data_IF_094944062815
#
_entry.id   IF_094944062815
#
_cell.length_a   1.000
_cell.length_b   1.000
_cell.length_c   1.000
_cell.angle_alpha   90.00
_cell.angle_beta   90.00
_cell.angle_gamma   90.00
#
_symmetry.space_group_name_H-M   'P 1'
#
loop_
_entity.id
_entity.type
_entity.pdbx_description
1 polymer ?
#
# COMPACT_ATOMS: atom_id res chain seq x y z
N UNK A 1 7.78 -21.03 20.01
CA UNK A 1 8.53 -20.31 21.11
C UNK A 1 7.92 -21.21 22.45
N UNK A 2 8.50 -21.13 23.75
CA UNK A 2 8.03 -21.64 25.05
C UNK A 2 6.76 -20.98 25.49
N UNK A 3 5.77 -21.82 26.18
CA UNK A 3 4.85 -20.37 26.26
C UNK A 3 4.68 -19.88 27.19
N UNK A 4 6.23 -19.76 28.32
CA UNK A 4 6.14 -18.84 28.94
C UNK A 4 6.58 -17.15 28.79
N UNK A 5 6.97 -17.63 27.84
CA UNK A 5 7.33 -16.01 26.28
C UNK A 5 6.62 -15.50 25.55
N UNK A 6 5.40 -16.56 25.39
CA UNK A 6 4.58 -16.07 23.87
C UNK A 6 4.03 -15.09 24.74
N UNK A 7 3.69 -14.35 25.77
CA UNK A 7 2.91 -13.17 26.36
C UNK A 7 3.41 -11.80 25.93
N UNK A 8 5.06 -11.94 26.13
CA UNK A 8 5.71 -11.18 26.25
C UNK A 8 6.30 -10.69 24.87
N UNK A 9 6.02 -11.41 23.69
CA UNK A 9 6.30 -11.88 21.96
C UNK A 9 4.99 -11.41 21.49
N UNK A 10 3.84 -11.73 22.13
CA UNK A 10 2.71 -11.30 21.12
C UNK A 10 2.59 -9.82 21.84
N UNK A 11 3.02 -9.10 23.11
CA UNK A 11 2.78 -7.69 23.18
C UNK A 11 3.70 -6.75 22.59
N UNK A 12 4.89 -7.16 22.07
CA UNK A 12 5.93 -6.35 21.52
C UNK A 12 4.88 -6.61 19.75
N UNK A 13 4.39 -7.77 19.22
CA UNK A 13 4.00 -8.11 18.10
C UNK A 13 3.06 -6.80 17.90
N UNK A 14 1.97 -6.72 19.22
CA UNK A 14 1.41 -5.97 18.67
C UNK A 14 1.57 -4.35 18.57
N UNK A 15 2.88 -3.77 19.20
CA UNK A 15 3.30 -2.69 19.21
C UNK A 15 4.26 -2.57 18.21
N UNK A 16 5.58 -3.45 17.93
CA UNK A 16 6.47 -3.05 16.57
C UNK A 16 6.80 -4.52 16.08
N UNK A 17 6.09 -4.90 15.14
CA UNK A 17 5.75 -6.63 14.49
C UNK A 17 7.08 -6.75 13.96
N UNK A 18 7.26 -6.06 13.06
CA UNK A 18 8.41 -6.50 12.00
C UNK A 18 10.09 -7.14 13.28
N UNK A 19 10.05 -6.24 14.58
CA UNK A 19 11.73 -7.30 14.70
C UNK A 19 11.12 -8.15 15.34
N UNK A 20 9.91 -8.82 16.00
CA UNK A 20 9.40 -9.90 16.34
C UNK A 20 9.39 -10.70 15.55
N UNK A 21 8.62 -10.32 14.18
CA UNK A 21 8.78 -11.52 12.80
C UNK A 21 9.99 -12.02 12.80
N UNK A 22 11.32 -11.58 12.19
CA UNK A 22 12.37 -11.35 12.28
C UNK A 22 12.95 -12.56 13.55
N UNK A 23 12.74 -12.09 14.88
CA UNK A 23 12.85 -13.18 15.77
C UNK A 23 12.39 -14.05 15.75
N UNK A 24 10.80 -14.53 15.31
CA UNK A 24 10.43 -15.68 15.38
C UNK A 24 10.95 -16.49 14.31
N UNK A 25 11.22 -15.81 13.35
CA UNK A 25 11.69 -16.59 11.88
C UNK A 25 12.86 -17.11 12.30
N UNK A 26 13.90 -16.05 12.74
CA UNK A 26 15.55 -16.87 13.17
C UNK A 26 15.37 -17.92 14.28
N UNK A 27 14.54 -17.72 15.48
CA UNK A 27 14.45 -18.71 16.14
C UNK A 27 13.83 -20.01 15.98
N UNK A 28 12.75 -19.85 15.53
CA UNK A 28 11.66 -21.07 15.01
C UNK A 28 11.39 -21.64 13.95
N UNK A 29 11.89 -20.43 12.58
CA UNK A 29 11.68 -20.93 11.22
C UNK A 29 10.58 -19.91 10.90
N UNK A 30 10.31 -20.84 9.50
CA UNK A 30 9.46 -19.89 8.42
C UNK A 30 8.05 -19.95 8.90
N UNK A 31 7.39 -20.34 9.69
CA UNK A 31 5.88 -21.43 10.23
C UNK A 31 5.91 -21.04 11.67
N UNK A 32 5.13 -19.99 12.40
CA UNK A 32 5.57 -20.23 13.90
C UNK A 32 3.68 -19.86 14.60
N UNK A 33 4.01 -20.99 15.30
CA UNK A 33 2.32 -21.00 15.88
C UNK A 33 2.82 -20.56 17.42
N UNK A 34 1.84 -19.15 17.97
CA UNK A 34 1.72 -18.73 19.06
C UNK A 34 0.04 -18.75 19.88
N UNK A 35 -0.07 -19.05 21.11
CA UNK A 35 -0.71 -18.77 21.63
C UNK A 35 -1.69 -19.84 22.09
N UNK A 36 -2.85 -20.36 22.51
CA UNK A 36 -3.70 -21.69 22.83
C UNK A 36 -5.11 -21.12 22.77
N UNK A 37 -6.03 -22.18 22.85
CA UNK A 37 -7.40 -22.15 22.81
C UNK A 37 -8.03 -20.62 22.27
N UNK A 38 -8.89 -20.16 22.28
CA UNK A 38 -9.25 -18.96 20.99
C UNK A 38 -8.56 -17.84 20.73
N UNK A 39 -7.36 -17.74 21.36
CA UNK A 39 -6.02 -16.89 20.86
C UNK A 39 -5.58 -17.67 20.17
N UNK A 40 -5.12 -18.47 19.21
CA UNK A 40 -4.26 -19.00 18.41
C UNK A 40 -3.58 -18.27 17.23
N UNK A 41 -2.62 -18.00 16.86
CA UNK A 41 -1.67 -17.26 15.90
C UNK A 41 -0.79 -17.87 15.19
N UNK A 42 -0.90 -18.06 14.04
CA UNK A 42 0.24 -18.56 13.19
C UNK A 42 0.77 -17.54 12.23
N UNK A 43 2.10 -17.17 12.29
CA UNK A 43 2.65 -16.20 11.31
C UNK A 43 3.38 -17.37 10.57
N UNK A 44 3.05 -16.59 9.09
CA UNK A 44 3.80 -17.21 8.02
C UNK A 44 4.27 -16.52 7.09
N UNK A 45 5.63 -17.01 6.81
CA UNK A 45 6.50 -16.11 5.88
C UNK A 45 7.32 -16.76 5.02
N UNK A 46 6.96 -18.27 4.48
CA UNK A 46 7.69 -19.03 4.22
C UNK A 46 6.86 -18.69 2.52
N UNK A 47 7.86 -18.40 1.48
CA UNK A 47 7.67 -18.04 0.05
C UNK A 47 6.47 -19.19 -0.18
N UNK A 48 6.72 -21.10 -0.01
CA UNK A 48 6.17 -22.13 -0.60
C UNK A 48 4.96 -22.27 0.46
N UNK A 49 4.73 -21.96 1.55
CA UNK A 49 3.51 -22.01 2.30
C UNK A 49 2.51 -21.01 2.00
N UNK A 50 3.51 -19.27 1.74
CA UNK A 50 2.25 -18.21 0.89
C UNK A 50 1.82 -18.96 0.05
N UNK A 51 2.25 -19.55 -0.89
CA UNK A 51 1.68 -20.07 -2.03
C UNK A 51 0.53 -20.64 -1.80
N UNK A 52 0.49 -21.60 -0.84
CA UNK A 52 -0.57 -22.97 -0.51
C UNK A 52 -1.54 -22.40 0.05
N UNK A 53 -1.00 -21.04 1.36
CA UNK A 53 -1.97 -20.24 1.57
C UNK A 53 -3.41 -19.06 0.72
N UNK A 54 -2.39 -18.88 -0.39
CA UNK A 54 -2.70 -18.15 -1.30
C UNK A 54 -3.85 -18.77 -1.71
N UNK A 55 -3.49 -19.69 -2.62
CA UNK A 55 -3.81 -20.78 -3.17
C UNK A 55 -5.22 -21.29 -2.37
N UNK A 56 -5.02 -21.57 -1.01
CA UNK A 56 -6.65 -22.23 -0.27
C UNK A 56 -7.78 -20.68 -0.99
N UNK A 57 -9.19 -21.77 -0.71
CA UNK A 57 -10.30 -21.46 -1.06
C UNK A 57 -10.15 -20.29 -0.05
N UNK A 58 -10.79 -18.77 -0.38
CA UNK A 58 -11.38 -17.82 0.02
C UNK A 58 -12.18 -17.77 1.15
N UNK A 59 -13.00 -18.73 0.53
CA UNK A 59 -13.72 -19.10 2.38
C UNK A 59 -13.83 -20.13 3.24
N UNK A 60 -12.61 -20.58 2.94
CA UNK A 60 -11.70 -21.07 4.38
C UNK A 60 -11.38 -19.94 5.58
N UNK A 61 -11.77 -18.50 4.86
CA UNK A 61 -11.32 -17.86 6.12
C UNK A 61 -12.18 -16.34 6.17
N UNK A 62 -11.73 -15.92 6.91
CA UNK A 62 -12.44 -14.75 7.12
C UNK A 62 -11.98 -13.34 7.50
N UNK A 63 -12.15 -12.18 7.05
CA UNK A 63 -12.19 -11.01 7.18
C UNK A 63 -12.70 -10.15 8.04
N UNK A 64 -14.21 -10.57 7.87
CA UNK A 64 -15.34 -9.52 8.62
C UNK A 64 -15.27 -10.08 10.01
N UNK A 65 -13.89 -10.15 11.13
CA UNK A 65 -13.92 -10.95 12.30
C UNK A 65 -13.93 -9.67 13.51
N UNK A 66 -14.20 -10.01 15.00
CA UNK A 66 -14.43 -9.42 15.53
C UNK A 66 -13.32 -8.03 16.09
N UNK A 67 -12.19 -8.72 15.65
CA UNK A 67 -10.67 -7.74 15.90
C UNK A 67 -9.99 -7.38 14.74
N UNK A 68 -10.67 -7.18 13.40
CA UNK A 68 -10.55 -6.28 12.68
C UNK A 68 -11.38 -5.63 12.40
N UNK A 69 -9.99 -3.98 12.74
CA UNK A 69 -10.17 -2.88 13.42
C UNK A 69 -10.68 -1.85 12.16
N UNK A 70 -10.47 -2.36 11.09
CA UNK A 70 -10.52 -1.85 9.60
C UNK A 70 -12.10 -1.30 9.67
N UNK A 71 -12.74 -2.37 9.01
CA UNK A 71 -14.41 -2.18 9.70
C UNK A 71 -15.15 -0.89 10.35
N UNK A 72 -14.51 -0.59 11.16
CA UNK A 72 -14.72 1.02 12.00
C UNK A 72 -14.48 1.87 11.10
N UNK A 73 -13.46 1.91 10.41
CA UNK A 73 -13.01 2.84 9.63
C UNK A 73 -13.30 3.01 8.52
N UNK A 74 -13.53 1.80 7.53
CA UNK A 74 -13.93 2.05 6.04
C UNK A 74 -15.34 1.44 5.88
N UNK A 75 -15.99 1.39 7.16
CA UNK A 75 -17.17 1.06 6.95
C UNK A 75 -17.41 -0.77 6.93
N UNK A 76 -18.95 -1.25 7.24
CA UNK A 76 -19.14 -2.42 7.74
C UNK A 76 -19.12 -3.47 6.10
N UNK A 77 -19.39 -2.65 5.22
CA UNK A 77 -19.56 -3.02 3.80
C UNK A 77 -18.56 -2.62 2.92
N UNK A 78 -17.54 -2.57 3.32
CA UNK A 78 -16.08 -2.67 2.55
C UNK A 78 -16.01 -4.25 2.53
N UNK A 79 -15.21 -3.86 1.30
CA UNK A 79 -14.30 -4.57 0.60
C UNK A 79 -13.51 -5.69 1.23
N UNK A 80 -12.65 -4.92 1.80
CA UNK A 80 -11.62 -5.93 2.70
C UNK A 80 -12.20 -5.99 3.96
N UNK A 81 -13.38 -5.95 4.60
CA UNK A 81 -14.27 -6.52 5.90
C UNK A 81 -15.35 -7.75 5.51
N UNK A 82 -15.51 -7.45 3.88
CA UNK A 82 -16.52 -8.52 3.75
C UNK A 82 -16.07 -9.87 3.37
N UNK A 83 -16.80 -10.64 3.68
CA UNK A 83 -16.74 -12.24 3.49
C UNK A 83 -17.23 -12.78 2.42
N UNK A 84 -17.37 -14.39 1.89
CA UNK A 84 -18.20 -15.07 1.09
C UNK A 84 -19.04 -14.20 -0.21
N UNK A 85 -20.40 -14.14 -0.36
CA UNK A 85 -20.93 -13.89 -1.69
C UNK A 85 -20.80 -12.20 -1.74
N UNK A 86 -21.17 -11.72 -0.73
CA UNK A 86 -20.99 -10.51 -0.65
C UNK A 86 -19.54 -8.98 -0.85
N UNK A 87 -18.61 -10.26 -0.44
CA UNK A 87 -17.56 -9.88 -0.96
C UNK A 87 -16.87 -10.11 -2.30
N UNK A 88 -17.50 -11.23 -3.33
CA UNK A 88 -17.69 -11.60 -4.73
C UNK A 88 -17.99 -10.48 -5.08
N UNK A 89 -19.21 -10.30 -4.89
CA UNK A 89 -20.09 -8.86 -5.66
C UNK A 89 -19.35 -7.54 -5.75
N UNK A 90 -18.82 -6.98 -4.29
CA UNK A 90 -18.33 -5.98 -4.04
C UNK A 90 -17.21 -5.63 -4.90
N UNK A 91 -16.03 -6.99 -4.70
CA UNK A 91 -14.70 -6.94 -5.81
C UNK A 91 -14.93 -6.94 -6.94
N UNK A 92 -16.07 -7.56 -7.55
CA UNK A 92 -16.28 -7.40 -9.20
C UNK A 92 -16.76 -6.17 -9.30
N UNK A 93 -17.80 -5.66 -8.57
CA UNK A 93 -17.71 -4.16 -8.92
C UNK A 93 -16.84 -2.99 -9.28
N UNK A 94 -15.89 -2.88 -7.89
CA UNK A 94 -14.93 -2.27 -7.24
C UNK A 94 -13.72 -2.57 -8.52
N UNK A 95 -13.73 -4.02 -9.25
CA UNK A 95 -12.40 -4.74 -9.78
C UNK A 95 -12.67 -4.15 -11.64
N UNK A 96 -13.96 -3.84 -12.02
CA UNK A 96 -14.15 -3.16 -13.24
C UNK A 96 -13.98 -2.00 -13.68
N UNK A 97 -13.89 -1.04 -12.44
CA UNK A 97 -13.06 0.48 -12.41
C UNK A 97 -11.58 0.56 -12.38
N UNK A 98 -11.37 -0.44 -12.64
CA UNK A 98 -9.15 -0.98 -12.40
C UNK A 98 -8.84 -1.16 -13.94
N UNK A 99 -9.95 -1.02 -14.78
CA UNK A 99 -9.64 -1.82 -15.84
C UNK A 99 -8.38 -0.99 -16.57
N UNK A 100 -7.45 -1.74 -17.97
CA UNK A 100 -6.89 -1.32 -18.48
C UNK A 100 -6.94 0.33 -19.21
N UNK A 101 -8.21 0.14 -20.11
CA UNK A 101 -8.81 1.61 -20.31
C UNK A 101 -8.55 2.59 -19.09
N UNK A 102 -9.05 2.38 -18.05
CA UNK A 102 -8.76 3.74 -17.36
C UNK A 102 -7.71 3.86 -16.88
N UNK A 103 -6.72 2.53 -16.56
CA UNK A 103 -5.23 3.02 -16.29
C UNK A 103 -4.87 3.49 -17.17
N UNK A 104 -4.36 3.43 -18.11
CA UNK A 104 -3.80 3.96 -19.16
C UNK A 104 -4.57 5.95 -19.21
N UNK A 105 -5.91 6.08 -19.04
CA UNK A 105 -6.24 7.43 -19.25
C UNK A 105 -5.55 7.93 -18.33
N UNK A 106 -5.46 7.32 -17.15
CA UNK A 106 -4.57 8.02 -16.16
C UNK A 106 -3.15 8.83 -16.28
N UNK A 107 -2.68 7.68 -16.89
CA UNK A 107 -1.03 8.06 -17.04
C UNK A 107 -0.69 9.85 -17.31
N UNK A 108 -1.21 10.34 -18.24
CA UNK A 108 -1.07 12.02 -18.42
C UNK A 108 -1.43 12.50 -17.23
N UNK A 109 -2.53 12.69 -16.52
CA UNK A 109 -2.64 12.83 -14.96
C UNK A 109 -2.00 12.53 -14.12
N UNK A 110 -1.40 11.66 -14.15
CA UNK A 110 0.20 11.58 -13.18
C UNK A 110 1.25 12.34 -13.03
N UNK A 111 1.53 12.03 -14.43
CA UNK A 111 2.79 12.77 -14.87
C UNK A 111 2.53 14.67 -14.89
N UNK A 112 1.35 15.10 -15.17
CA UNK A 112 1.29 16.79 -15.23
C UNK A 112 1.25 16.65 -13.40
N UNK A 113 0.55 15.93 -12.90
CA UNK A 113 0.59 16.37 -11.37
C UNK A 113 1.77 15.78 -10.41
N UNK A 114 2.92 15.10 -11.37
CA UNK A 114 4.03 14.72 -10.64
C UNK A 114 4.84 16.22 -10.93
N UNK A 115 4.36 17.06 -12.09
CA UNK A 115 5.14 18.06 -12.70
C UNK A 115 4.76 19.45 -11.99
N UNK A 116 3.73 19.42 -11.63
CA UNK A 116 3.04 20.26 -11.19
C UNK A 116 3.84 20.67 -9.82
N UNK A 117 4.02 19.11 -8.58
CA UNK A 117 4.72 18.72 -7.67
C UNK A 117 6.11 19.44 -7.73
N UNK A 118 6.68 18.78 -8.84
CA UNK A 118 8.12 19.33 -9.23
C UNK A 118 8.25 20.74 -9.06
N UNK A 119 7.32 21.57 -9.73
CA UNK A 119 7.81 23.06 -10.11
C UNK A 119 7.31 23.76 -9.21
N UNK A 120 6.51 23.37 -8.11
CA UNK A 120 6.34 24.11 -6.81
C UNK A 120 7.47 23.71 -5.83
N UNK A 121 7.78 22.77 -5.45
CA UNK A 121 9.40 22.41 -4.97
C UNK A 121 10.50 23.12 -5.44
N UNK A 122 10.82 23.34 -6.69
CA UNK A 122 12.04 24.04 -7.62
C UNK A 122 11.45 25.75 -7.07
N UNK A 123 9.98 26.05 -7.14
CA UNK A 123 9.72 27.09 -6.72
C UNK A 123 10.23 28.09 -5.67
N UNK A 124 10.09 26.99 -4.46
CA UNK A 124 10.13 26.87 -3.18
C UNK A 124 11.65 27.32 -2.69
N UNK A 125 12.15 25.89 -3.41
CA UNK A 125 13.80 26.37 -3.63
C UNK A 125 15.05 27.03 -4.24
N UNK A 126 13.77 27.66 -5.02
CA UNK A 126 14.80 28.83 -6.32
C UNK A 126 15.41 28.61 -7.02
N UNK A 127 15.30 26.46 -6.79
CA UNK A 127 16.46 25.79 -7.49
C UNK A 127 17.66 25.49 -6.87
N UNK A 128 17.87 26.02 -5.96
CA UNK A 128 19.01 25.80 -5.62
C UNK A 128 19.02 24.56 -4.48
N UNK A 129 20.26 23.94 -4.40
CA UNK A 129 20.25 22.35 -3.51
C UNK A 129 19.65 22.92 -1.86
N UNK A 130 18.33 22.44 -2.13
CA UNK A 130 18.13 22.38 -0.53
C UNK A 130 18.28 20.86 0.19
N UNK A 131 17.48 20.71 1.47
CA UNK A 131 17.47 19.99 1.89
C UNK A 131 15.93 20.11 2.42
N UNK A 132 14.93 18.83 1.87
CA UNK A 132 13.38 19.10 1.85
C UNK A 132 13.63 17.12 2.31
N UNK A 133 12.02 17.43 3.12
CA UNK A 133 11.70 16.00 3.61
C UNK A 133 10.75 15.86 2.58
N UNK A 134 10.63 14.70 1.73
CA UNK A 134 10.26 14.25 0.65
C UNK A 134 8.88 13.59 1.00
N UNK A 135 8.99 13.09 2.35
CA UNK A 135 7.37 12.36 2.76
C UNK A 135 6.62 12.82 2.52
N UNK A 136 6.32 13.96 3.23
CA UNK A 136 4.91 15.05 3.30
C UNK A 136 4.86 15.51 1.71
N UNK A 137 5.79 15.92 0.54
CA UNK A 137 5.46 16.21 -0.46
C UNK A 137 4.67 15.02 -1.24
N UNK A 138 5.59 13.86 -1.43
CA UNK A 138 5.33 12.95 -2.27
C UNK A 138 3.96 12.30 -1.54
N UNK A 139 3.45 12.32 0.15
CA UNK A 139 2.21 12.36 0.68
C UNK A 139 0.66 13.38 0.01
N UNK A 140 1.11 14.55 -0.04
CA UNK A 140 0.54 15.44 -0.93
C UNK A 140 0.23 15.06 -2.31
N UNK A 141 1.03 14.58 -3.21
CA UNK A 141 1.37 14.41 -4.56
C UNK A 141 0.32 13.04 -4.71
N UNK A 142 0.54 11.94 -3.93
CA UNK A 142 -0.28 10.48 -4.22
C UNK A 142 -1.36 11.02 -3.83
N UNK A 143 -2.36 11.75 -3.00
CA UNK A 143 -3.53 12.64 -2.44
C UNK A 143 -3.87 13.13 -3.81
N UNK A 144 -3.30 13.76 -4.22
CA UNK A 144 -3.67 14.25 -5.20
C UNK A 144 -3.99 13.81 -6.83
N UNK A 145 -3.31 12.79 -6.77
CA UNK A 145 -3.32 11.73 -8.03
C UNK A 145 -4.39 10.51 -7.51
N UNK A 146 -4.94 10.15 -6.26
CA UNK A 146 -5.98 9.03 -6.04
C UNK A 146 -7.09 9.76 -6.28
N UNK A 147 -7.55 10.83 -5.80
CA UNK A 147 -8.87 11.49 -5.63
C UNK A 147 -9.22 11.98 -6.99
N UNK A 148 -8.05 12.33 -7.28
CA UNK A 148 -8.48 13.01 -8.61
C UNK A 148 -8.68 11.27 -9.83
N UNK A 149 -7.69 10.95 -9.92
CA UNK A 149 -7.95 9.79 -10.84
C UNK A 149 -8.89 8.49 -10.72
N UNK A 150 -9.46 8.49 -9.18
CA UNK A 150 -10.74 7.24 -8.96
C UNK A 150 -12.04 8.30 -8.69
N UNK A 151 -11.83 9.62 -8.37
CA UNK A 151 -13.51 10.00 -7.96
C UNK A 151 -13.49 11.23 -8.38
N UNK A 152 -12.55 11.72 -9.97
CA UNK A 152 -13.06 13.24 -10.34
C UNK A 152 -12.68 14.40 -9.72
N UNK A 153 -12.74 15.49 -10.63
CA UNK A 153 -12.29 16.66 -10.29
C UNK A 153 -12.83 16.90 -8.61
N UNK A 154 -14.28 17.19 -8.86
CA UNK A 154 -15.03 17.52 -7.89
C UNK A 154 -14.48 17.05 -6.58
N UNK A 155 -14.25 16.04 -6.48
CA UNK A 155 -13.86 15.59 -4.91
C UNK A 155 -12.00 16.29 -4.61
N UNK A 156 -11.28 15.72 -5.81
CA UNK A 156 -10.09 16.39 -5.92
C UNK A 156 -9.56 18.11 -5.53
N UNK A 157 -11.29 18.71 -5.78
CA UNK A 157 -10.96 19.99 -5.21
C UNK A 157 -10.96 19.88 -3.06
N UNK A 158 -11.34 18.85 -3.54
CA UNK A 158 -11.44 18.53 -1.79
C UNK A 158 -10.69 18.37 -0.82
N UNK A 159 -9.61 17.42 -1.65
CA UNK A 159 -8.44 16.54 -1.30
C UNK A 159 -8.13 16.85 -0.25
N UNK A 160 -7.80 17.81 0.61
CA UNK A 160 -7.15 18.57 1.40
C UNK A 160 -8.05 18.33 3.08
N UNK A 161 -9.12 18.50 2.53
CA UNK A 161 -9.91 18.37 3.32
C UNK A 161 -10.31 16.70 3.84
N UNK A 162 -10.69 16.19 2.61
CA UNK A 162 -10.63 14.81 3.18
C UNK A 162 -9.52 14.38 3.66
N UNK A 163 -8.53 14.41 3.35
CA UNK A 163 -6.68 13.92 3.77
C UNK A 163 -7.15 13.99 5.57
N UNK A 164 -7.38 15.72 5.71
CA UNK A 164 -7.43 16.03 6.97
C UNK A 164 -8.38 15.36 7.86
N UNK A 165 -9.28 14.73 7.56
CA UNK A 165 -10.86 14.05 8.44
C UNK A 165 -10.33 12.46 8.42
N UNK A 166 -9.29 12.25 7.21
CA UNK A 166 -8.69 10.75 7.29
C UNK A 166 -8.03 10.58 7.88
N UNK A 167 -7.08 11.16 8.20
CA UNK A 167 -5.72 11.78 9.13
C UNK A 167 -6.12 10.93 10.49
N UNK A 168 -7.21 11.52 11.29
CA UNK A 168 -7.25 10.91 12.77
C UNK A 168 -7.83 9.50 12.69
N UNK A 169 -8.21 9.06 11.66
CA UNK A 169 -8.65 7.56 11.18
C UNK A 169 -6.98 6.86 11.09
N UNK A 170 -6.35 7.18 10.32
CA UNK A 170 -5.16 6.62 9.90
C UNK A 170 -3.90 6.58 11.62
N UNK A 171 -3.99 7.74 12.18
CA UNK A 171 -3.37 8.14 13.69
C UNK A 171 -3.78 6.96 14.33
N UNK A 172 -5.65 6.11 14.21
CA UNK A 172 -5.81 5.34 15.08
C UNK A 172 -5.66 4.46 14.98
N UNK A 173 -5.41 3.71 13.73
CA UNK A 173 -5.33 2.62 12.83
C UNK A 173 -3.62 2.38 13.46
N UNK A 174 -2.95 3.04 13.54
CA UNK A 174 -1.48 3.09 13.57
C UNK A 174 -1.11 3.03 14.64
N UNK A 175 -2.50 3.18 16.09
CA UNK A 175 -2.01 3.18 17.27
C UNK A 175 -1.57 1.98 17.93
N UNK A 176 -1.09 1.32 19.03
CA UNK A 176 -0.82 0.42 19.69
C UNK A 176 -2.52 -0.52 19.81
N UNK A 177 -2.86 -1.68 19.65
CA UNK A 177 -3.68 -2.17 19.65
C UNK A 177 -4.65 -2.45 21.01
N UNK A 178 -3.92 -2.61 22.12
CA UNK A 178 -4.55 -2.46 22.75
C UNK A 178 -5.51 -1.01 23.19
N UNK A 179 -5.32 0.30 22.34
CA UNK A 179 -5.79 1.62 22.33
C UNK A 179 -6.81 1.41 21.25
N UNK A 180 -6.75 0.47 20.72
CA UNK A 180 -8.29 0.26 19.42
C UNK A 180 -9.27 -0.68 19.96
N UNK A 181 -9.15 -1.23 21.35
CA UNK A 181 -10.13 -1.85 21.64
C UNK A 181 -11.41 -1.57 21.88
N UNK A 182 -12.57 -2.07 21.31
CA UNK A 182 -13.84 -1.51 21.22
C UNK A 182 -14.71 -1.19 22.33
N UNK A 183 -15.25 0.12 22.27
CA UNK A 183 -15.95 0.57 23.41
C UNK A 183 -16.83 1.21 23.10
N UNK A 184 -17.99 1.22 23.71
CA UNK A 184 -19.27 1.63 23.53
C UNK A 184 -19.16 3.47 23.59
N UNK A 185 -18.60 3.65 24.45
CA UNK A 185 -18.55 4.90 25.33
C UNK A 185 -18.03 5.99 24.00
N UNK A 186 -19.21 6.94 23.69
CA UNK A 186 -18.66 8.47 22.93
C UNK A 186 -17.20 9.24 23.31
N UNK A 187 -16.35 8.37 24.33
CA UNK A 187 -15.37 9.72 24.68
C UNK A 187 -14.15 9.50 23.97
N UNK A 188 -13.42 10.18 23.88
CA UNK A 188 -11.71 10.46 23.67
C UNK A 188 -11.48 10.12 22.31
N UNK A 189 -10.48 9.66 22.11
CA UNK A 189 -9.81 9.16 20.49
C UNK A 189 -11.15 9.19 19.68
N UNK A 190 -11.58 7.74 20.08
CA UNK A 190 -12.41 7.02 19.30
C UNK A 190 -13.68 8.07 19.13
N UNK A 191 -14.07 8.75 19.70
CA UNK A 191 -15.43 9.50 19.68
C UNK A 191 -14.80 10.83 18.37
N UNK A 192 -13.32 11.14 18.26
CA UNK A 192 -13.34 12.01 17.06
C UNK A 192 -13.06 11.34 15.73
N UNK A 193 -12.40 10.21 16.29
CA UNK A 193 -12.33 9.37 14.68
C UNK A 193 -13.74 8.94 13.66
N UNK A 194 -15.09 8.90 15.36
CA UNK A 194 -16.40 8.30 14.31
C UNK A 194 -17.03 9.92 13.85
N UNK A 195 -16.77 11.16 14.51
CA UNK A 195 -17.06 12.33 14.00
C UNK A 195 -16.19 12.77 12.58
N UNK A 196 -15.08 12.64 12.57
CA UNK A 196 -14.53 13.06 11.24
C UNK A 196 -15.17 11.88 10.14
N UNK A 197 -14.97 10.63 10.28
CA UNK A 197 -15.04 9.28 9.83
C UNK A 197 -17.02 9.81 9.04
N UNK A 198 -17.69 10.50 9.84
CA UNK A 198 -19.31 10.70 9.57
C UNK A 198 -19.23 12.10 8.81
N UNK A 199 -18.19 12.96 8.93
CA UNK A 199 -18.33 14.28 7.90
C UNK A 199 -17.37 13.82 6.89
N UNK A 200 -16.32 12.74 6.87
CA UNK A 200 -16.10 12.01 5.57
C UNK A 200 -16.89 11.76 4.70
N UNK A 201 -18.09 11.08 5.22
CA UNK A 201 -19.17 10.25 4.71
C UNK A 201 -20.01 11.16 4.04
N UNK A 202 -20.55 12.13 4.59
CA UNK A 202 -21.03 13.58 4.14
C UNK A 202 -20.38 13.92 3.30
N UNK A 203 -19.14 14.03 2.80
CA UNK A 203 -19.02 14.40 1.62
C UNK A 203 -18.70 13.57 0.55
N UNK A 204 -19.06 12.12 0.32
CA UNK A 204 -19.08 11.27 -0.12
C UNK A 204 -20.52 11.05 -0.88
N UNK A 205 -21.60 11.20 0.55
CA UNK A 205 -22.87 10.60 -0.11
C UNK A 205 -23.48 12.52 -0.82
N UNK A 206 -22.56 13.24 -0.78
CA UNK A 206 -22.98 14.73 -1.04
C UNK A 206 -22.70 14.58 -2.94
N UNK A 207 -21.14 13.55 -3.06
CA UNK A 207 -21.21 13.12 -4.41
C UNK A 207 -21.53 12.03 -5.07
N UNK A 208 -22.11 11.23 -3.99
CA UNK A 208 -23.14 10.22 -5.16
C UNK A 208 -24.17 10.72 -5.33
N UNK A 209 -24.88 11.80 -4.60
CA UNK A 209 -26.37 12.51 -5.06
C UNK A 209 -26.21 13.43 -5.80
N UNK A 210 -24.74 14.32 -5.67
CA UNK A 210 -24.70 15.20 -7.39
C UNK A 210 -24.54 14.15 -8.55
N UNK A 211 -23.95 12.64 -8.53
CA UNK A 211 -23.73 11.96 -10.09
C UNK A 211 -25.48 11.08 -10.31
N UNK A 212 -25.99 11.28 -9.31
CA UNK A 212 -27.44 10.34 -8.87
C UNK A 212 -28.36 11.24 -10.13
N UNK A 213 -27.59 12.53 -9.78
CA UNK A 213 -28.62 14.26 -10.39
C UNK A 213 -28.23 14.30 -11.76
N UNK A 214 -26.72 14.39 -11.84
CA UNK A 214 -25.95 14.61 -13.25
C UNK A 214 -24.87 13.88 -13.30
N UNK A 215 -25.22 12.85 -14.44
CA UNK A 215 -24.36 11.54 -14.47
C UNK A 215 -22.81 12.18 -14.97
N UNK A 216 -21.84 11.63 -14.30
CA UNK A 216 -20.47 11.58 -15.36
C UNK A 216 -20.76 11.12 -17.06
N UNK A 217 -19.97 12.06 -17.72
CA UNK A 217 -19.80 11.37 -18.95
C UNK A 217 -18.37 11.29 -19.35
N UNK A 218 -17.57 11.26 -18.17
CA UNK A 218 -15.73 10.82 -17.93
C UNK A 218 -15.84 9.45 -17.45
N UNK A 219 -15.43 8.56 -18.75
CA UNK A 219 -15.14 6.97 -18.90
C UNK A 219 -14.45 6.70 -17.64
N UNK A 220 -13.09 7.80 -17.31
CA UNK A 220 -11.89 7.86 -16.24
C UNK A 220 -12.75 7.61 -14.54
N UNK A 221 -13.82 8.22 -14.75
CA UNK A 221 -14.68 8.35 -13.31
C UNK A 221 -15.17 7.21 -12.40
N UNK A 222 -14.39 6.40 -11.76
CA UNK A 222 -14.82 5.29 -11.03
C UNK A 222 -15.35 5.00 -10.49
N UNK A 223 -16.10 6.74 -9.26
CA UNK A 223 -17.41 6.55 -8.89
C UNK A 223 -18.80 6.23 -9.88
N UNK A 224 -18.61 7.31 -10.70
CA UNK A 224 -19.53 7.53 -11.74
C UNK A 224 -19.75 5.72 -12.47
N UNK A 225 -18.52 5.19 -12.29
CA UNK A 225 -18.96 3.93 -12.93
C UNK A 225 -19.68 2.68 -11.74
N UNK A 226 -18.84 3.05 -10.61
CA UNK A 226 -19.53 1.87 -9.50
C UNK A 226 -21.16 2.63 -9.29
N UNK A 227 -21.80 3.46 -9.16
CA UNK A 227 -23.19 4.20 -9.66
C UNK A 227 -24.03 2.98 -10.60
N UNK A 228 -23.10 3.31 -12.05
CA UNK A 228 -24.03 2.83 -13.45
C UNK A 228 -23.87 1.22 -13.08
N UNK A 229 -23.16 0.76 -12.40
CA UNK A 229 -23.24 -0.77 -12.51
C UNK A 229 -24.47 -0.96 -11.87
N UNK A 230 -24.63 -0.75 -10.75
CA UNK A 230 -26.09 -0.72 -10.15
C UNK A 230 -25.98 -2.22 -9.02
N UNK A 231 -25.07 -2.95 -9.21
CA UNK A 231 -24.99 -4.12 -8.16
C UNK A 231 -24.62 -3.50 -6.62
N UNK A 232 -24.46 -2.19 -6.64
CA UNK A 232 -24.23 -1.82 -5.09
C UNK A 232 -25.38 -0.87 -5.06
N UNK A 233 -25.48 -0.81 -3.57
CA UNK A 233 -26.13 0.43 -2.59
C UNK A 233 -25.78 1.33 -2.93
N UNK A 234 -26.01 2.29 -2.50
CA UNK A 234 -25.24 4.05 -2.28
C UNK A 234 -23.93 3.71 -1.05
N UNK A 235 -25.01 2.97 -0.16
CA UNK A 235 -23.97 2.83 1.17
C UNK A 235 -23.13 2.07 0.91
N UNK A 236 -23.24 1.01 0.31
CA UNK A 236 -21.93 -0.09 0.30
C UNK A 236 -21.17 0.84 -0.86
N UNK A 237 -21.24 1.55 -2.03
CA UNK A 237 -20.76 2.95 -2.80
C UNK A 237 -19.50 3.22 -1.93
N UNK A 238 -20.97 3.96 -0.79
CA UNK A 238 -19.93 4.65 -0.01
C UNK A 238 -18.49 4.20 0.70
N UNK A 239 -18.76 3.29 1.17
CA UNK A 239 -18.22 2.42 2.02
C UNK A 239 -16.62 2.10 1.13
N UNK A 240 -17.26 1.97 -0.26
CA UNK A 240 -15.77 1.23 -1.36
C UNK A 240 -14.96 2.71 -1.60
N UNK A 241 -15.66 3.74 -1.58
CA UNK A 241 -14.86 4.97 -1.92
C UNK A 241 -14.30 5.02 -0.68
N UNK A 242 -14.68 5.26 0.34
CA UNK A 242 -13.74 5.74 2.14
C UNK A 242 -12.88 4.68 2.02
N UNK A 243 -13.08 3.38 1.68
CA UNK A 243 -12.17 1.93 1.47
C UNK A 243 -10.66 2.20 0.67
N UNK A 244 -11.20 2.90 -0.78
CA UNK A 244 -10.27 3.19 -2.03
C UNK A 244 -9.47 4.34 -1.48
N UNK A 245 -9.84 5.16 -0.59
CA UNK A 245 -8.97 6.40 -0.37
C UNK A 245 -8.21 5.98 0.77
N UNK A 246 -8.87 5.49 1.66
CA UNK A 246 -7.75 4.64 3.18
C UNK A 246 -6.72 3.95 2.39
N UNK A 247 -7.00 2.72 1.60
CA UNK A 247 -6.33 1.94 1.34
C UNK A 247 -5.03 2.87 0.43
N UNK A 248 -5.28 3.85 -0.97
CA UNK A 248 -5.09 4.14 -1.72
C UNK A 248 -3.63 5.33 -1.15
N UNK A 249 -3.93 6.08 -0.30
CA UNK A 249 -3.37 7.56 -0.04
C UNK A 249 -2.55 6.92 0.66
N UNK A 250 -2.03 6.28 1.45
CA UNK A 250 -0.94 6.30 2.55
C UNK A 250 -0.11 5.24 2.28
N UNK A 251 -0.48 3.99 1.80
CA UNK A 251 0.13 3.10 1.13
C UNK A 251 1.47 3.46 0.35
N UNK A 252 0.63 4.08 -0.93
CA UNK A 252 1.49 4.58 -1.91
C UNK A 252 2.50 5.87 -1.27
N UNK A 253 2.03 6.55 -0.67
CA UNK A 253 2.86 7.42 -0.04
C UNK A 253 4.15 6.94 0.78
N UNK A 254 3.47 5.98 1.36
CA UNK A 254 4.57 5.47 2.39
C UNK A 254 5.93 4.62 1.79
N UNK A 255 5.12 3.91 0.52
CA UNK A 255 5.47 3.39 -0.70
C UNK A 255 6.80 4.01 -1.78
N UNK A 256 6.61 5.01 -1.99
CA UNK A 256 6.99 5.97 -2.48
C UNK A 256 7.88 6.65 -1.81
N UNK A 257 7.82 7.13 -0.28
CA UNK A 257 9.02 7.44 0.54
C UNK A 257 10.20 6.47 0.70
N UNK A 258 9.39 5.12 1.31
CA UNK A 258 10.94 3.90 0.90
C UNK A 258 11.40 4.19 -0.59
N UNK A 259 11.04 4.32 -1.64
CA UNK A 259 11.64 3.92 -3.19
C UNK A 259 12.68 5.20 -3.13
N UNK A 260 12.04 6.29 -2.70
CA UNK A 260 13.09 7.72 -2.92
C UNK A 260 13.66 7.47 -2.08
N UNK A 261 14.00 6.86 -0.72
CA UNK A 261 15.31 6.53 0.03
C UNK A 261 16.40 5.88 -0.18
N UNK A 262 15.79 4.61 -0.60
CA UNK A 262 16.74 3.20 -1.16
C UNK A 262 17.24 3.71 -2.59
N UNK A 263 16.53 4.04 -3.30
CA UNK A 263 17.53 4.88 -4.92
C UNK A 263 18.23 6.02 -4.52
N UNK A 264 18.17 6.99 -3.67
CA UNK A 264 19.30 7.90 -3.00
C UNK A 264 20.37 7.69 -2.42
N UNK A 265 20.31 6.58 -1.59
CA UNK A 265 21.15 5.51 -1.14
C UNK A 265 22.00 4.48 -1.90
N UNK A 266 20.98 3.98 -2.90
CA UNK A 266 22.08 3.38 -3.95
C UNK A 266 23.49 4.43 -4.72
N UNK A 267 23.08 6.03 -4.70
CA UNK A 267 23.69 6.81 -4.74
C UNK A 267 23.58 6.99 -6.45
N UNK A 268 24.65 8.31 -6.77
CA UNK A 268 24.44 9.02 -8.09
C UNK A 268 24.99 8.16 -9.72
N UNK A 269 24.78 6.96 -9.28
CA UNK A 269 25.19 6.06 -10.85
C UNK A 269 23.72 5.33 -11.00
N UNK A 270 22.69 5.44 -9.82
CA UNK A 270 21.85 4.39 -10.00
C UNK A 270 20.36 5.96 -10.50
N UNK A 271 21.04 6.60 -9.97
CA UNK A 271 20.52 8.35 -10.41
C UNK A 271 20.07 8.60 -11.40
N UNK A 272 21.74 8.55 -11.91
CA UNK A 272 21.81 8.89 -13.92
C UNK A 272 21.28 7.70 -14.39
N UNK A 273 21.22 6.80 -14.38
CA UNK A 273 20.71 5.46 -15.01
C UNK A 273 19.38 5.39 -15.29
N UNK A 274 18.85 6.09 -14.04
CA UNK A 274 17.09 6.58 -14.07
C UNK A 274 16.93 7.58 -15.13
N UNK A 275 17.34 8.38 -14.75
CA UNK A 275 17.61 10.17 -15.66
C UNK A 275 17.61 9.56 -17.06
N UNK A 276 18.60 9.07 -17.66
CA UNK A 276 19.14 8.58 -18.82
C UNK A 276 17.83 7.68 -19.36
N UNK A 277 17.35 6.65 -18.93
CA UNK A 277 15.95 6.04 -19.18
C UNK A 277 14.64 6.79 -19.17
N UNK A 278 14.91 7.92 -17.96
CA UNK A 278 13.10 9.12 -18.35
C UNK A 278 13.53 10.11 -19.45
N UNK A 279 14.67 10.40 -19.87
CA UNK A 279 15.02 11.24 -20.83
C UNK A 279 15.12 10.26 -22.33
N UNK A 280 15.40 9.12 -22.25
CA UNK A 280 14.84 8.65 -23.77
C UNK A 280 13.36 8.09 -23.57
N UNK A 281 12.61 7.47 -22.71
CA UNK A 281 11.84 7.55 -22.92
C UNK A 281 10.03 8.71 -22.80
N UNK A 282 10.52 9.84 -22.07
CA UNK A 282 9.45 10.76 -21.76
C UNK A 282 10.14 11.97 -22.49
N UNK A 283 10.63 11.93 -23.66
CA UNK A 283 10.97 13.00 -24.39
C UNK A 283 10.10 13.03 -25.09
N UNK A 284 10.06 14.82 -25.34
CA UNK A 284 9.01 15.25 -25.98
C UNK A 284 8.09 15.69 -25.10
N UNK A 285 6.88 17.03 -25.92
CA UNK A 285 6.05 17.97 -25.54
C UNK A 285 4.48 17.09 -25.26
N UNK A 286 4.73 15.70 -26.17
CA UNK A 286 3.36 14.97 -26.09
C UNK A 286 2.98 14.42 -25.26
N UNK A 287 1.31 13.95 -25.50
CA UNK A 287 0.94 13.22 -24.51
C UNK A 287 1.14 11.98 -23.50
N UNK A 288 1.75 11.97 -22.52
CA UNK A 288 2.28 10.46 -21.59
C UNK A 288 0.98 9.67 -22.17
N UNK A 289 1.53 8.34 -22.17
CA UNK A 289 0.55 7.05 -22.13
C UNK A 289 0.89 6.04 -21.80
N UNK A 290 0.07 4.79 -21.46
CA UNK A 290 0.53 3.57 -21.32
C UNK A 290 2.07 2.94 -22.08
N UNK A 291 2.39 3.06 -23.53
CA UNK A 291 3.64 2.88 -24.25
C UNK A 291 4.69 3.55 -23.49
N UNK A 292 4.92 4.38 -23.06
CA UNK A 292 6.22 5.80 -22.48
C UNK A 292 6.23 4.44 -20.65
N UNK A 293 5.19 4.27 -20.15
CA UNK A 293 4.91 3.25 -18.69
C UNK A 293 5.99 2.17 -19.19
N UNK A 294 5.90 1.46 -20.14
CA UNK A 294 5.44 -0.06 -20.67
C UNK A 294 7.54 -0.18 -20.83
N UNK A 295 7.51 0.98 -21.38
CA UNK A 295 9.36 1.02 -21.25
C UNK A 295 10.40 1.95 -20.19
N UNK A 296 9.64 2.05 -19.02
CA UNK A 296 10.11 2.44 -17.53
C UNK A 296 10.90 1.53 -16.77
N UNK A 297 11.79 0.50 -17.55
CA UNK A 297 11.62 -0.32 -17.06
C UNK A 297 13.03 -0.65 -15.52
N UNK A 298 13.86 0.22 -15.80
CA UNK A 298 14.87 0.26 -14.47
C UNK A 298 13.99 1.01 -13.31
N UNK A 299 12.65 2.34 -13.75
CA UNK A 299 11.83 2.81 -12.61
C UNK A 299 11.17 1.43 -11.78
N UNK A 300 10.53 0.50 -13.19
CA UNK A 300 9.91 -0.67 -12.41
C UNK A 300 10.35 -1.64 -11.49
N UNK A 301 11.81 -1.76 -11.91
CA UNK A 301 12.86 -2.82 -10.76
C UNK A 301 12.90 -1.69 -9.83
N UNK A 302 12.83 -0.81 -9.51
CA UNK A 302 13.48 -0.05 -8.54
C UNK A 302 12.16 -0.05 -7.55
N UNK A 303 11.08 0.06 -7.83
CA UNK A 303 9.91 -0.06 -7.37
C UNK A 303 9.91 -1.49 -6.83
N UNK A 304 10.03 -2.05 -7.59
CA UNK A 304 9.20 -3.98 -7.59
C UNK A 304 10.21 -3.92 -6.13
N UNK A 305 12.25 -3.80 -5.79
CA UNK A 305 13.04 -3.62 -4.94
C UNK A 305 12.77 -3.21 -4.18
N UNK A 306 12.57 -1.54 -3.71
CA UNK A 306 11.67 -0.97 -2.86
C UNK A 306 10.58 -1.42 -2.21
N UNK A 307 9.68 -1.99 -2.69
CA UNK A 307 8.61 -2.73 -2.31
C UNK A 307 8.66 -4.26 -2.20
N UNK A 308 9.59 -4.86 -2.07
CA UNK A 308 10.21 -5.96 -1.96
C UNK A 308 10.92 -6.05 -0.05
N UNK A 309 11.57 -4.89 -0.11
CA UNK A 309 12.52 -4.55 0.79
C UNK A 309 11.41 -3.80 1.98
N UNK A 310 10.52 -3.04 1.49
CA UNK A 310 10.16 -1.88 2.66
C UNK A 310 8.27 -2.22 1.84
N UNK A 311 7.62 -3.26 2.20
CA UNK A 311 6.36 -3.08 1.52
C UNK A 311 5.42 -2.66 2.89
N UNK A 312 4.60 -2.03 2.27
CA UNK A 312 3.81 -1.14 2.92
C UNK A 312 3.41 -1.79 3.67
N UNK A 313 2.18 -2.59 3.16
CA UNK A 313 1.60 -3.74 4.21
C UNK A 313 3.22 -4.96 4.52
N UNK A 314 3.19 -5.14 5.73
CA UNK A 314 4.40 -5.80 5.57
C UNK A 314 3.67 -7.09 6.43
N UNK A 315 2.85 -7.46 6.87
CA UNK A 315 2.15 -8.64 6.80
C UNK A 315 0.29 -8.47 7.18
N UNK A 316 -0.54 -9.01 6.94
CA UNK A 316 -1.63 -9.14 7.42
C UNK A 316 -2.60 -10.42 7.55
N UNK A 317 -3.81 -9.57 8.45
CA UNK A 317 -4.33 -10.99 8.94
C UNK A 317 -5.02 -11.78 8.14
N UNK A 318 -5.53 -12.82 8.39
CA UNK A 318 -7.25 -13.89 8.01
C UNK A 318 -7.12 -14.00 9.24
N UNK A 319 -8.72 -15.00 9.46
CA UNK A 319 -9.04 -15.53 10.60
C UNK A 319 -9.15 -17.10 9.87
N UNK A 320 -8.63 -18.34 10.34
CA UNK A 320 -9.41 -19.63 9.76
C UNK A 320 -10.39 -19.71 10.15
N UNK A 321 -11.63 -19.98 8.89
CA UNK A 321 -12.98 -20.61 9.14
C UNK A 321 -13.05 -21.93 9.19
N UNK A 322 -12.32 -22.46 8.81
CA UNK A 322 -12.09 -24.29 8.78
C UNK A 322 -10.28 -24.66 9.40
N UNK A 323 -10.06 -25.56 9.30
CA UNK A 323 -9.28 -26.44 9.27
C UNK A 323 -8.69 -26.66 8.28
N UNK A 324 -6.91 -25.43 8.02
CA UNK A 324 -6.24 -25.60 6.72
C UNK A 324 -5.19 -26.34 7.30
N UNK A 325 -5.02 -26.87 5.96
CA UNK A 325 -3.06 -27.18 5.92
C UNK A 325 -2.05 -25.98 4.93
N UNK A 326 -1.10 -25.65 5.72
CA UNK A 326 -0.25 -24.95 4.80
C UNK A 326 1.33 -25.19 5.65
N UNK A 327 1.91 -25.48 4.60
CA UNK A 327 3.60 -25.89 4.89
C UNK A 327 3.53 -27.14 5.49
N UNK A 328 2.35 -28.12 5.15
CA UNK A 328 2.60 -29.70 6.45
C UNK A 328 1.99 -29.16 7.80
N UNK A 329 1.85 -27.84 8.00
CA UNK A 329 1.25 -27.72 9.35
C UNK A 329 -0.48 -27.63 9.05
N UNK A 330 -0.92 -28.52 10.52
CA UNK A 330 -2.55 -28.24 10.52
C UNK A 330 -2.39 -26.85 11.25
N UNK A 331 -3.56 -25.81 10.67
CA UNK A 331 -3.83 -24.84 11.19
C UNK A 331 -5.74 -24.65 11.33
N UNK A 332 -5.63 -24.96 12.80
CA UNK A 332 -7.07 -25.37 13.34
C UNK A 332 -8.10 -23.51 12.90
N UNK A 333 -9.45 -24.22 12.99
CA UNK A 333 -10.55 -23.00 12.61
C UNK A 333 -9.78 -22.25 14.11
N UNK A 334 -10.64 -20.96 13.75
CA UNK A 334 -10.50 -19.75 14.25
C UNK A 334 -8.80 -19.47 15.12
N UNK A 335 -7.62 -19.92 13.98
CA UNK A 335 -6.87 -19.33 14.05
C UNK A 335 -6.81 -18.31 13.43
N UNK A 336 -5.63 -17.20 14.24
CA UNK A 336 -5.99 -15.58 12.96
C UNK A 336 -3.98 -16.04 12.45
N UNK A 337 -4.14 -16.28 10.85
CA UNK A 337 -2.97 -16.04 10.10
C UNK A 337 -2.27 -14.74 9.96
N UNK A 338 -1.50 -14.74 10.25
CA UNK A 338 -0.77 -13.21 10.14
C UNK A 338 0.06 -13.67 9.18
N UNK A 339 0.10 -13.71 7.50
CA UNK A 339 1.14 -13.86 6.32
C UNK A 339 1.92 -12.72 6.06
N UNK A 340 3.36 -12.69 6.01
CA UNK A 340 4.23 -11.32 6.09
C UNK A 340 5.12 -11.52 4.53
N UNK A 341 4.78 -10.38 3.87
CA UNK A 341 5.40 -9.70 2.94
C UNK A 341 6.77 -9.34 3.26
N UNK A 342 7.19 -8.47 4.45
CA UNK A 342 8.18 -8.51 4.80
C UNK A 342 9.74 -9.64 5.25
N UNK A 343 8.69 -10.90 5.54
CA UNK A 343 9.52 -12.13 5.63
C UNK A 343 9.59 -12.52 4.09
N UNK A 344 8.90 -12.61 3.42
CA UNK A 344 9.24 -13.59 1.92
C UNK A 344 10.38 -12.39 1.94
N UNK A 345 9.80 -10.91 1.50
CA UNK A 345 10.54 -10.71 0.82
C UNK A 345 12.02 -10.36 1.34
N UNK A 346 12.54 -10.53 2.54
CA UNK A 346 13.99 -10.64 2.98
C UNK A 346 14.74 -12.70 3.06
N UNK A 347 13.61 -13.56 2.24
CA UNK A 347 13.96 -14.63 2.39
C UNK A 347 15.12 -15.43 1.74
N UNK A 348 16.77 -15.90 2.63
CA UNK A 348 17.16 -15.93 1.47
C UNK A 348 17.63 -17.29 0.68
N UNK A 349 17.22 -18.08 1.21
CA UNK A 349 16.72 -19.03 -0.18
C UNK A 349 16.02 -18.37 -1.31
N UNK A 350 15.21 -17.06 -1.26
CA UNK A 350 14.57 -16.85 -2.24
C UNK A 350 15.90 -15.32 -3.10
N UNK A 351 16.40 -15.02 -2.40
CA UNK A 351 16.77 -13.57 -2.67
C UNK A 351 18.11 -13.92 -2.43
N UNK A 352 19.16 -13.49 -3.30
CA UNK A 352 20.87 -13.47 -2.90
C UNK A 352 20.96 -12.17 -2.45
N UNK A 353 21.68 -12.07 -1.28
CA UNK A 353 21.40 -10.82 -0.14
C UNK A 353 20.69 -10.08 -0.37
N UNK A 354 19.37 -10.48 0.67
CA UNK A 354 18.25 -10.25 1.08
C UNK A 354 18.08 -8.81 1.55
N UNK A 355 19.03 -8.33 2.19
CA UNK A 355 19.05 -7.03 2.87
C UNK A 355 19.45 -5.77 1.87
N UNK A 356 20.18 -6.18 0.69
CA UNK A 356 20.48 -5.41 0.17
C UNK A 356 19.24 -4.81 -0.95
N UNK A 357 19.67 -3.37 -1.57
CA UNK A 357 18.72 -2.41 -2.46
C UNK A 357 19.30 -2.72 -3.62
N UNK A 358 19.09 -3.62 -4.58
CA UNK A 358 19.25 -3.54 -6.18
C UNK A 358 18.68 -4.65 -7.46
N UNK A 359 17.81 -3.36 -7.71
CA UNK A 359 16.97 -3.29 -9.02
C UNK A 359 16.96 -4.12 -10.03
N UNK A 360 18.54 -4.80 -9.80
CA UNK A 360 18.52 -5.04 -11.18
C UNK A 360 18.63 -6.93 -11.35
N UNK A 361 18.12 -6.91 -9.43
CA UNK A 361 18.47 -8.39 -9.25
C UNK A 361 17.02 -9.24 -9.91
N UNK A 362 16.10 -8.31 -10.97
CA UNK A 362 14.93 -8.80 -11.22
C UNK A 362 15.34 -9.07 -12.64
N UNK A 363 16.50 -8.64 -13.38
CA UNK A 363 17.19 -8.95 -14.91
C UNK A 363 17.75 -10.16 -14.81
N UNK A 364 18.34 -9.79 -13.46
CA UNK A 364 19.53 -11.61 -13.21
C UNK A 364 19.15 -12.66 -12.53
N UNK A 365 18.09 -13.14 -12.16
CA UNK A 365 17.14 -14.18 -11.04
C UNK A 365 18.14 -15.36 -11.81
N UNK A 366 18.73 -15.99 -10.89
CA UNK A 366 19.36 -17.30 -11.28
C UNK A 366 18.15 -18.46 -11.61
N UNK A 367 18.19 -19.04 -12.54
CA UNK A 367 17.32 -19.85 -12.97
C UNK A 367 16.39 -20.84 -12.13
N UNK A 368 17.10 -21.27 -11.27
CA UNK A 368 17.27 -22.15 -9.33
C UNK A 368 16.25 -21.56 -8.70
N UNK A 369 16.54 -20.27 -8.89
CA UNK A 369 15.71 -19.04 -7.91
C UNK A 369 14.39 -18.57 -8.13
N UNK A 370 14.53 -18.20 -9.56
CA UNK A 370 13.10 -17.61 -10.06
C UNK A 370 11.90 -17.86 -9.54
N UNK A 371 11.57 -19.25 -9.97
CA UNK A 371 10.63 -19.64 -8.99
C UNK A 371 9.86 -19.38 -7.97
N UNK A 372 11.45 -19.58 -6.92
CA UNK A 372 11.19 -19.12 -5.59
C UNK A 372 10.97 -17.54 -5.36
N UNK A 373 11.73 -16.82 -5.73
CA UNK A 373 11.61 -15.16 -6.27
C UNK A 373 10.53 -14.86 -6.35
N UNK A 374 9.80 -15.49 -7.37
CA UNK A 374 8.06 -14.69 -8.43
C UNK A 374 7.34 -15.49 -6.87
N UNK A 375 7.10 -16.58 -5.58
CA UNK A 375 6.78 -16.78 -4.97
C UNK A 375 6.59 -15.80 -3.79
N UNK A 376 8.11 -15.32 -3.32
CA UNK A 376 8.58 -14.51 -2.10
C UNK A 376 8.33 -12.69 -2.22
N UNK A 377 7.78 -12.36 -3.76
CA UNK A 377 7.59 -10.95 -4.31
C UNK A 377 6.15 -11.03 -3.71
N UNK A 378 5.72 -10.71 -3.01
CA UNK A 378 4.29 -10.59 -2.24
C UNK A 378 3.78 -9.49 -1.51
N UNK A 379 4.53 -7.72 -2.06
CA UNK A 379 3.97 -6.75 -1.32
C UNK A 379 2.54 -6.52 -1.42
N UNK A 380 2.10 -6.81 -2.51
CA UNK A 380 0.52 -6.35 -3.03
C UNK A 380 -0.17 -7.75 -2.29
N UNK A 381 0.43 -8.96 -1.84
CA UNK A 381 -0.91 -9.90 -1.69
C UNK A 381 -0.57 -10.55 -2.75
N UNK A 382 -1.62 -12.02 -2.43
CA UNK A 382 -1.23 -12.94 -4.53
C UNK A 382 -3.16 -13.61 -3.89
N UNK A 383 -3.20 -13.73 -4.92
CA UNK A 383 -4.64 -15.15 -5.27
C UNK A 383 -5.83 -13.93 -4.79
N UNK A 384 -7.23 -14.75 -4.53
CA UNK A 384 -8.10 -13.46 -4.60
C UNK A 384 -8.41 -12.15 -4.17
N UNK A 385 -7.49 -12.60 -2.85
CA UNK A 385 -7.93 -11.16 -2.26
C UNK A 385 -6.37 -10.40 -2.54
N UNK A 386 -5.14 -10.65 -3.36
CA UNK A 386 -4.38 -9.58 -4.09
C UNK A 386 -4.87 -7.82 -3.85
N UNK A 387 -3.94 -7.03 -3.49
CA UNK A 387 -4.56 -5.84 -4.02
C UNK A 387 -5.24 -5.36 -5.25
N UNK A 388 -6.48 -4.38 -4.67
CA UNK A 388 -6.79 -4.35 -6.44
C UNK A 388 -5.93 -2.87 -6.87
N UNK A 389 -5.71 -2.30 -6.24
CA UNK A 389 -5.46 -1.01 -7.18
C UNK A 389 -3.80 -1.66 -7.59
N UNK A 390 -3.06 -2.45 -7.41
CA UNK A 390 -1.85 -2.82 -7.53
C UNK A 390 -1.19 -2.30 -9.02
N UNK A 391 -2.06 -2.16 -9.89
CA UNK A 391 -1.50 -1.53 -11.12
C UNK A 391 -1.57 -0.06 -11.01
N UNK A 392 -2.59 0.23 -10.24
CA UNK A 392 -2.29 2.15 -10.23
C UNK A 392 -1.56 2.46 -9.21
N UNK A 393 -1.06 1.75 -8.04
CA UNK A 393 0.29 1.94 -7.30
C UNK A 393 1.51 1.51 -8.01
N UNK A 394 2.01 0.75 -8.72
CA UNK A 394 2.77 0.37 -9.65
C UNK A 394 3.15 1.33 -10.43
N UNK A 395 2.26 1.98 -11.41
CA UNK A 395 2.06 2.84 -12.56
C UNK A 395 2.21 4.41 -12.01
N UNK A 396 1.79 4.86 -10.66
CA UNK A 396 2.13 6.13 -10.26
C UNK A 396 3.74 5.86 -9.41
N UNK A 397 3.96 4.65 -8.92
CA UNK A 397 5.43 5.09 -7.90
C UNK A 397 6.96 5.10 -9.54
N UNK A 398 6.25 4.35 -10.49
CA UNK A 398 7.26 4.32 -11.60
C UNK A 398 7.38 5.55 -12.14
N UNK A 399 6.26 6.17 -12.60
CA UNK A 399 5.99 7.40 -13.55
C UNK A 399 6.23 8.39 -12.31
N UNK A 400 6.37 8.74 -11.36
CA UNK A 400 6.66 9.72 -10.56
C UNK A 400 8.09 9.46 -9.60
N UNK A 401 8.56 8.56 -9.62
CA UNK A 401 10.22 8.32 -10.05
C UNK A 401 10.88 8.76 -11.07
N UNK A 402 10.37 7.96 -12.63
CA UNK A 402 10.71 9.07 -13.65
C UNK A 402 11.10 9.98 -14.15
N UNK A 403 10.18 10.77 -13.70
CA UNK A 403 9.74 12.39 -13.84
C UNK A 403 10.79 12.98 -12.46
N UNK A 404 10.45 12.31 -11.52
CA UNK A 404 11.87 13.27 -10.27
C UNK A 404 12.88 12.78 -10.57
N UNK A 405 13.83 11.91 -11.21
CA UNK A 405 14.79 11.93 -11.64
C UNK A 405 14.86 12.36 -12.99
N UNK A 406 14.20 12.47 -13.88
CA UNK A 406 14.25 13.48 -15.20
C UNK A 406 14.88 14.64 -15.17
N UNK A 407 13.92 15.40 -13.80
CA UNK A 407 14.03 17.09 -13.66
C UNK A 407 14.57 17.85 -12.40
N UNK A 408 15.52 16.21 -11.53
CA UNK A 408 15.84 17.01 -9.84
C UNK A 408 16.79 16.32 -10.33
N UNK A 409 17.77 16.74 -9.60
CA UNK A 409 19.56 16.29 -8.34
C UNK A 409 18.65 15.68 -7.18
N UNK A 410 18.83 14.53 -6.91
CA UNK A 410 18.14 14.23 -5.59
C UNK A 410 20.05 13.38 -5.23
N UNK A 411 20.39 13.53 -3.70
CA UNK A 411 21.16 12.75 -3.00
C UNK A 411 21.00 12.59 -1.54
N UNK A 412 21.16 11.41 -0.65
CA UNK A 412 20.49 11.97 0.93
C UNK A 412 21.76 12.26 1.40
N UNK A 413 20.57 12.89 2.32
CA UNK A 413 21.42 14.09 3.71
C UNK A 413 22.21 12.81 4.94
N UNK A 414 22.05 11.40 4.59
CA UNK A 414 22.58 10.59 5.45
C UNK A 414 22.75 8.74 5.21
N UNK A 415 23.64 8.63 5.42
CA UNK A 415 23.98 6.92 5.20
C UNK A 415 23.04 5.90 5.76
N UNK A 416 22.47 6.15 6.87
CA UNK A 416 21.67 5.88 7.97
C UNK A 416 19.97 5.74 7.58
N UNK A 417 19.85 4.18 7.57
CA UNK A 417 18.14 4.06 6.92
C UNK A 417 17.55 4.14 8.26
N UNK A 418 15.99 4.83 8.06
CA UNK A 418 15.42 4.98 9.05
C UNK A 418 14.47 4.09 9.47
N UNK A 419 14.20 3.82 10.93
CA UNK A 419 13.53 2.73 11.43
C UNK A 419 12.33 2.91 10.64
N UNK A 420 11.89 1.83 10.05
CA UNK A 420 10.70 1.38 10.01
C UNK A 420 9.69 1.65 11.10
N UNK A 421 8.32 2.03 10.94
CA UNK A 421 7.50 2.06 12.17
C UNK A 421 5.71 2.07 11.22
N UNK A 422 4.78 2.31 12.21
CA UNK A 422 3.36 1.68 11.45
C UNK A 422 3.28 0.01 12.03
N UNK A 423 2.43 0.40 12.09
CA UNK A 423 1.15 -1.35 12.20
C UNK A 423 0.50 -1.46 11.32
N UNK A 424 -0.02 -1.01 10.49
CA UNK A 424 -0.65 -0.96 9.41
C UNK A 424 -0.03 -0.59 8.40
N UNK A 425 0.74 0.47 8.01
CA UNK A 425 1.03 1.10 6.80
C UNK A 425 3.13 1.40 7.46
N UNK A 426 3.60 0.70 6.43
CA UNK A 426 5.05 0.67 7.01
C UNK A 426 5.98 1.99 6.10
N UNK A 427 6.36 3.14 7.26
CA UNK A 427 6.69 4.47 7.09
C UNK A 427 8.21 4.22 7.56
N UNK A 428 8.89 5.25 6.99
CA UNK A 428 10.18 6.08 7.45
C UNK A 428 9.91 6.80 8.55
N UNK A 429 10.36 6.27 9.88
CA UNK A 429 10.36 7.29 10.68
C UNK A 429 11.58 8.50 10.92
N UNK A 430 10.17 9.52 11.04
CA UNK A 430 11.09 10.60 10.51
C UNK A 430 10.96 11.46 9.11
N UNK A 431 10.47 10.92 8.36
CA UNK A 431 10.42 11.15 7.14
C UNK A 431 11.47 11.01 6.14
N UNK A 432 11.76 11.46 4.87
CA UNK A 432 12.70 11.61 3.69
C UNK A 432 13.25 12.65 3.49
N UNK A 433 13.97 13.00 4.61
CA UNK A 433 14.80 13.77 4.26
C UNK A 433 16.29 14.19 3.12
N UNK A 434 16.05 14.56 1.90
CA UNK A 434 16.74 14.21 0.91
C UNK A 434 17.55 15.90 0.53
N UNK A 435 18.58 16.10 -0.01
CA UNK A 435 18.93 16.97 -0.77
C UNK A 435 18.70 17.37 -1.92
N UNK A 436 17.69 18.28 -2.42
CA UNK A 436 17.07 18.34 -3.45
C UNK A 436 17.56 19.93 -4.64
N UNK A 437 17.98 19.63 -5.86
CA UNK A 437 18.01 20.62 -6.39
C UNK A 437 17.42 20.50 -8.29
N UNK A 438 16.80 21.75 -8.68
CA UNK A 438 16.89 21.63 -10.21
C UNK A 438 17.94 20.85 -10.75
N UNK A 439 18.01 20.24 -11.21
CA UNK A 439 18.65 19.95 -12.74
C UNK A 439 18.72 20.96 -13.67
N UNK A 440 20.44 21.34 -14.45
CA UNK A 440 20.72 22.43 -14.77
C UNK A 440 20.36 22.23 -15.89
#
# INVERSE_FOLDING_TARGET
PPRWRQPALIARLLTDPRPVLDELRTAHGPIVGLGAGPMRLAVVGDPVALRELFGTPVDAFRWGHRFNVLGFVVGRTSLIVSDGPDWKRRRSAVQSGFSRRRLNGWVGDIVDRTDACIDGLVARTGGEPAVVDLYPVGRELVQGIVVRTLFGERLAARSGEIAALFQTAQDYLESPAYRQVPHPLPIGRRARVRADLDALRAIVDEQIDHLRREPSDDPLDLLAALLADGSLRDEEVRDQVITLLGAGLDTTAASLAWLLWCVALAGPGLWERLRAEADDVLAGDGPFDASHLARLDLADRCMREATRLHPAGSFAPRMAHVDVSVGGYRIPRGTLVLWSAHLAGRDPAAWTDPSAFEPDRFLHVRPEQKALADLAWVPFGRGARNCIGFALAQMELTLILARLAQRLDVAPTTDREPRAVGMVVNRPAGGVPLRVSRRP
#
